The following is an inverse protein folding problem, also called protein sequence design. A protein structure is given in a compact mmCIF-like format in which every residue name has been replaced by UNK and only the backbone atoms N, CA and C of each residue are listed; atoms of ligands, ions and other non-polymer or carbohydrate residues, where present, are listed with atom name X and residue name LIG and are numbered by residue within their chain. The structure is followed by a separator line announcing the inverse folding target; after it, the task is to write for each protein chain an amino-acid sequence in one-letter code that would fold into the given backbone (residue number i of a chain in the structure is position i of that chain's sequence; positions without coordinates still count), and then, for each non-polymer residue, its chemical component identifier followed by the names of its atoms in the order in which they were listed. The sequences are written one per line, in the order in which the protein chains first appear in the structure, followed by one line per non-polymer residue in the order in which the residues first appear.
data_IF_403202098821
#
_entry.id   IF_403202098821
#
_cell.length_a   1.000
_cell.length_b   1.000
_cell.length_c   1.000
_cell.angle_alpha   90.00
_cell.angle_beta   90.00
_cell.angle_gamma   90.00
#
_symmetry.space_group_name_H-M   'P 1'
#
loop_
_entity.id
_entity.type
_entity.pdbx_description
1 polymer ?
#
# COMPACT_ATOMS: atom_id res chain seq x y z
N UNK A 1 0.02 13.56 18.04
CA UNK A 1 1.37 14.22 17.79
C UNK A 1 1.58 15.59 18.05
N UNK A 2 2.04 16.33 19.11
CA UNK A 2 1.96 17.81 19.10
C UNK A 2 2.20 18.49 17.95
N UNK A 3 1.38 19.84 17.38
CA UNK A 3 1.02 20.48 16.36
C UNK A 3 2.17 21.03 15.82
N UNK A 4 3.19 21.96 17.15
CA UNK A 4 4.08 22.46 17.16
C UNK A 4 5.54 21.68 17.14
N UNK A 5 5.58 20.84 17.31
CA UNK A 5 6.86 20.19 17.50
C UNK A 5 7.08 18.67 17.15
N UNK A 6 6.34 18.14 16.80
CA UNK A 6 5.76 16.77 16.11
C UNK A 6 5.97 15.20 17.09
N UNK A 7 6.27 15.62 18.15
CA UNK A 7 6.89 14.85 19.45
C UNK A 7 5.30 14.16 20.19
N UNK A 8 5.76 12.75 20.03
CA UNK A 8 4.56 12.19 20.12
C UNK A 8 3.94 12.12 22.24
N UNK A 9 2.96 12.58 22.23
CA UNK A 9 2.60 11.95 23.38
C UNK A 9 1.10 10.97 23.25
N UNK A 10 1.88 10.52 24.33
CA UNK A 10 0.84 8.93 24.69
C UNK A 10 -0.23 9.45 25.57
N UNK A 11 -1.41 8.95 25.36
CA UNK A 11 -2.77 9.03 26.42
C UNK A 11 -3.00 7.90 26.15
N UNK A 12 -4.03 7.07 27.09
CA UNK A 12 -5.03 5.85 27.13
C UNK A 12 -6.43 6.34 26.98
N UNK A 13 -6.87 5.89 25.52
CA UNK A 13 -8.26 6.60 24.81
C UNK A 13 -9.54 5.64 25.16
N UNK A 14 -9.13 4.78 26.07
CA UNK A 14 -9.99 4.33 27.09
C UNK A 14 -10.94 4.76 27.84
N UNK A 15 -10.16 5.88 28.57
CA UNK A 15 -10.59 6.70 29.74
C UNK A 15 -11.41 7.74 29.10
N UNK A 16 -11.81 7.74 28.12
CA UNK A 16 -12.49 9.08 27.21
C UNK A 16 -13.36 8.53 26.77
N UNK A 17 -14.42 9.67 26.26
CA UNK A 17 -15.75 9.22 26.35
C UNK A 17 -15.92 9.66 24.42
N UNK A 18 -16.30 9.24 23.36
CA UNK A 18 -16.45 9.43 21.99
C UNK A 18 -17.47 11.27 22.37
N UNK A 19 -16.75 11.96 21.51
CA UNK A 19 -17.21 13.65 21.57
C UNK A 19 -16.82 14.29 22.50
N UNK A 20 -15.80 14.26 23.43
CA UNK A 20 -15.16 14.77 24.78
C UNK A 20 -13.91 15.67 23.72
N UNK A 21 -13.56 16.55 24.31
CA UNK A 21 -12.87 17.45 23.86
C UNK A 21 -11.27 17.47 25.08
N UNK A 22 -10.17 16.99 24.66
CA UNK A 22 -9.16 17.11 25.88
C UNK A 22 -8.12 18.28 25.05
N UNK A 23 -7.63 18.40 26.47
CA UNK A 23 -6.91 20.01 26.05
C UNK A 23 -5.47 19.10 27.26
N UNK A 24 -4.46 19.25 25.78
CA UNK A 24 -3.02 18.65 26.36
C UNK A 24 -1.96 19.82 26.11
N UNK A 25 -0.69 19.50 27.30
CA UNK A 25 0.43 20.37 27.30
C UNK A 25 1.74 19.35 26.57
N UNK A 26 1.95 19.72 25.17
CA UNK A 26 3.31 19.03 25.46
C UNK A 26 4.33 19.30 25.93
N UNK A 27 5.04 17.91 26.85
CA UNK A 27 5.71 18.23 27.97
C UNK A 27 7.48 18.52 26.53
N UNK A 28 7.39 19.01 25.82
CA UNK A 28 8.79 19.03 25.60
C UNK A 28 8.78 20.57 25.10
N UNK A 29 7.86 20.91 24.08
CA UNK A 29 7.87 22.61 23.29
C UNK A 29 6.85 23.35 24.59
N UNK A 30 5.95 22.91 25.67
CA UNK A 30 5.16 23.30 26.28
C UNK A 30 3.59 24.14 25.59
N UNK A 31 3.23 23.69 24.68
CA UNK A 31 2.32 23.93 24.01
C UNK A 31 1.24 23.39 24.07
N UNK A 32 -0.12 24.04 24.42
CA UNK A 32 -0.99 23.67 24.75
C UNK A 32 -1.71 23.75 23.45
N UNK A 33 -2.69 22.47 23.32
CA UNK A 33 -3.84 21.95 22.41
C UNK A 33 -4.56 21.56 22.66
N UNK A 34 -5.79 21.65 21.42
CA UNK A 34 -6.84 20.70 22.30
C UNK A 34 -7.48 19.90 21.56
N UNK A 35 -7.85 18.45 21.33
CA UNK A 35 -7.47 17.49 20.55
C UNK A 35 -9.52 16.84 20.94
N UNK A 36 -10.56 16.84 19.82
CA UNK A 36 -11.46 15.86 20.06
C UNK A 36 -11.23 14.73 19.84
N UNK A 37 -12.06 13.75 21.23
CA UNK A 37 -12.01 12.03 20.92
C UNK A 37 -13.59 12.23 19.64
N UNK A 38 -13.24 12.02 18.91
CA UNK A 38 -14.46 11.44 17.91
C UNK A 38 -14.33 10.06 17.19
N UNK A 39 -15.25 9.26 16.60
CA UNK A 39 -14.12 8.03 15.82
C UNK A 39 -14.27 8.95 15.08
N UNK A 40 -12.53 8.37 14.87
CA UNK A 40 -11.64 8.92 14.01
C UNK A 40 -11.70 7.82 12.85
N UNK A 41 -12.32 8.59 11.37
CA UNK A 41 -12.55 8.25 10.37
C UNK A 41 -10.72 7.51 9.89
N UNK A 42 -10.11 7.38 10.87
CA UNK A 42 -8.85 7.69 10.38
C UNK A 42 -8.14 5.94 10.30
N UNK A 43 -8.74 5.33 11.40
CA UNK A 43 -8.34 3.91 11.66
C UNK A 43 -9.32 2.36 11.08
N UNK A 44 -10.18 3.13 10.07
CA UNK A 44 -11.47 2.11 9.67
C UNK A 44 -12.04 2.82 8.11
N UNK A 45 -10.57 2.35 7.41
CA UNK A 45 -10.77 1.85 6.28
C UNK A 45 -11.00 0.44 6.04
N UNK A 46 -11.28 -0.01 7.13
CA UNK A 46 -12.00 -1.45 7.97
C UNK A 46 -13.56 -0.65 7.99
N UNK A 47 -13.86 -0.81 6.78
CA UNK A 47 -15.48 -0.16 6.56
C UNK A 47 -15.70 -1.81 6.82
N UNK A 48 -16.22 -1.93 8.26
CA UNK A 48 -17.50 -2.68 8.51
C UNK A 48 -18.61 -2.87 7.33
N UNK A 49 -18.10 -3.14 6.59
CA UNK A 49 -19.70 -3.56 5.72
C UNK A 49 -20.03 -4.68 6.43
N UNK A 50 -20.74 -4.03 6.58
CA UNK A 50 -22.42 -4.72 7.59
C UNK A 50 -22.50 -6.22 6.24
N UNK A 51 -21.97 -7.53 6.90
CA UNK A 51 -22.02 -8.52 6.45
C UNK A 51 -23.34 -8.83 5.31
N UNK A 52 -23.43 -8.32 4.36
CA UNK A 52 -24.05 -8.57 3.30
C UNK A 52 -23.51 -9.94 2.58
N UNK A 53 -24.29 -11.12 3.55
CA UNK A 53 -23.34 -12.59 3.76
C UNK A 53 -23.44 -13.16 1.99
N UNK A 54 -23.63 -12.47 1.21
CA UNK A 54 -23.57 -12.49 -0.34
C UNK A 54 -22.39 -11.99 -1.50
N UNK A 55 -21.66 -11.55 -0.54
CA UNK A 55 -20.23 -10.63 -1.32
C UNK A 55 -19.18 -12.04 -1.21
N UNK A 56 -18.76 -12.55 -1.14
CA UNK A 56 -17.63 -13.20 -1.93
C UNK A 56 -16.40 -12.29 -2.47
N UNK A 57 -15.90 -11.20 -1.71
CA UNK A 57 -15.01 -10.34 -2.32
C UNK A 57 -14.07 -11.10 -3.15
N UNK A 58 -14.07 -11.43 -4.22
CA UNK A 58 -13.06 -12.11 -4.87
C UNK A 58 -11.79 -12.39 -4.44
N UNK A 59 -10.72 -13.11 -3.55
CA UNK A 59 -9.41 -12.62 -3.46
C UNK A 59 -8.61 -12.75 -5.34
N UNK A 60 -7.55 -11.72 -5.47
CA UNK A 60 -7.23 -11.79 -6.35
C UNK A 60 -5.41 -11.61 -5.97
N UNK A 61 -5.37 -11.80 -4.79
CA UNK A 61 -3.52 -12.18 -3.86
C UNK A 61 -3.40 -10.59 -4.07
N UNK A 62 -2.18 -10.38 -3.98
CA UNK A 62 -1.00 -9.54 -2.68
C UNK A 62 -0.14 -9.25 -3.31
N UNK A 63 0.81 -8.30 -3.34
CA UNK A 63 2.19 -8.05 -3.75
C UNK A 63 2.81 -7.75 -1.97
N UNK A 64 3.58 -8.36 -1.47
CA UNK A 64 4.46 -7.85 -0.50
C UNK A 64 5.74 -6.92 -0.56
N UNK A 65 6.09 -5.47 -0.07
CA UNK A 65 6.63 -5.03 -0.18
C UNK A 65 7.22 -5.59 0.94
N UNK A 66 8.87 -5.68 0.41
CA UNK A 66 9.63 -6.64 1.36
C UNK A 66 10.67 -4.76 2.07
N UNK A 67 10.44 -5.18 3.43
CA UNK A 67 11.10 -3.79 4.01
C UNK A 67 12.84 -3.58 3.92
N UNK A 68 12.90 -2.55 4.15
CA UNK A 68 14.15 -2.13 3.36
C UNK A 68 14.60 -0.34 4.13
N UNK A 69 15.27 -0.05 3.77
CA UNK A 69 16.05 1.45 4.58
C UNK A 69 15.33 2.32 4.20
N UNK A 70 14.37 2.49 3.01
CA UNK A 70 13.42 3.50 2.67
C UNK A 70 12.10 2.88 2.59
N UNK A 71 11.51 1.65 3.12
CA UNK A 71 9.90 1.48 3.05
C UNK A 71 9.97 0.65 4.28
N UNK A 72 8.73 0.60 5.21
CA UNK A 72 8.30 -0.60 6.24
C UNK A 72 7.85 -1.53 5.19
N UNK A 73 7.94 -2.67 5.95
CA UNK A 73 6.82 -3.94 4.61
C UNK A 73 5.65 -3.41 4.91
N UNK A 74 4.89 -3.81 3.53
CA UNK A 74 3.40 -3.21 3.19
C UNK A 74 3.01 -4.68 2.77
N UNK A 75 1.57 -4.60 2.40
CA UNK A 75 0.91 -5.95 1.81
C UNK A 75 -0.10 -5.26 0.86
N UNK A 76 -0.03 -5.07 -0.47
CA UNK A 76 -1.45 -4.46 -1.39
C UNK A 76 -2.07 -5.68 -1.90
N UNK A 77 -3.22 -5.43 -1.94
CA UNK A 77 -4.09 -6.23 -1.80
C UNK A 77 -4.36 -5.78 -3.68
N UNK A 78 -4.24 -7.16 -4.58
CA UNK A 78 -4.45 -6.79 -6.04
C UNK A 78 -6.02 -6.70 -6.00
N UNK A 79 -6.21 -6.73 -7.20
CA UNK A 79 -8.03 -6.05 -8.03
C UNK A 79 -7.69 -6.62 -9.15
N UNK A 80 -8.51 -7.39 -9.40
CA UNK A 80 -9.50 -7.79 -10.72
C UNK A 80 -9.01 -6.72 -12.21
N UNK A 81 -8.10 -6.91 -13.10
CA UNK A 81 -7.65 -5.47 -14.36
C UNK A 81 -6.54 -5.42 -13.74
N UNK A 82 -5.98 -4.21 -14.13
CA UNK A 82 -4.83 -3.35 -14.30
C UNK A 82 -4.49 -2.71 -12.60
N UNK A 83 -3.80 -3.05 -12.16
CA UNK A 83 -3.07 -2.66 -10.62
C UNK A 83 -1.52 -2.07 -11.19
N UNK A 84 -1.70 -0.56 -10.60
CA UNK A 84 -0.70 0.40 -10.96
C UNK A 84 0.12 0.70 -9.80
N UNK A 85 1.41 -0.02 -10.07
CA UNK A 85 2.42 0.63 -9.32
C UNK A 85 3.43 1.43 -8.97
N UNK A 86 3.78 2.24 -8.08
CA UNK A 86 5.01 3.18 -8.21
C UNK A 86 4.80 3.88 -6.55
N UNK A 87 6.07 5.33 -6.38
CA UNK A 87 5.66 5.63 -5.12
C UNK A 87 5.24 6.40 -5.12
N UNK A 88 4.64 6.44 -3.62
CA UNK A 88 3.41 7.06 -3.33
C UNK A 88 4.08 8.46 -3.00
N UNK A 89 3.22 9.67 -4.21
CA UNK A 89 3.05 11.41 -3.85
C UNK A 89 2.11 11.78 -3.76
N UNK A 90 1.75 12.74 -2.64
CA UNK A 90 0.27 13.43 -2.87
C UNK A 90 -0.10 14.18 -4.29
N UNK A 91 -1.07 13.59 -5.08
CA UNK A 91 -1.63 13.91 -5.94
C UNK A 91 -1.46 13.10 -6.72
N UNK A 92 -0.81 11.66 -6.81
CA UNK A 92 -1.01 11.07 -7.94
C UNK A 92 -1.98 10.28 -8.08
N UNK A 93 -2.42 9.35 -8.72
CA UNK A 93 -3.79 8.94 -9.37
C UNK A 93 -3.45 7.26 -9.53
N UNK A 94 -2.17 6.57 -8.77
CA UNK A 94 -2.23 5.31 -9.19
C UNK A 94 -3.04 4.36 -8.17
N UNK A 95 -3.50 2.99 -8.70
CA UNK A 95 -4.52 2.26 -7.31
C UNK A 95 -3.51 1.55 -6.35
N UNK A 96 -2.53 1.21 -6.49
CA UNK A 96 -1.86 0.95 -6.05
C UNK A 96 -0.23 1.84 -5.32
N UNK A 97 -0.31 2.80 -4.53
CA UNK A 97 1.11 3.12 -4.00
C UNK A 97 1.92 2.33 -2.81
N UNK A 98 3.01 2.42 -3.64
CA UNK A 98 4.01 2.33 -2.08
C UNK A 98 4.44 3.36 -1.74
N UNK A 99 4.30 3.22 -0.10
CA UNK A 99 4.27 4.26 0.81
C UNK A 99 5.97 3.83 1.23
N UNK A 100 7.06 5.12 0.11
CA UNK A 100 8.50 4.89 0.34
C UNK A 100 8.95 6.01 0.07
N UNK A 101 10.18 6.15 0.73
CA UNK A 101 11.32 7.06 0.28
C UNK A 101 12.37 6.83 -0.82
N UNK A 102 11.69 6.28 -1.65
CA UNK A 102 13.20 5.53 -2.35
C UNK A 102 13.21 6.34 -4.03
N UNK A 103 14.06 7.32 -3.86
CA UNK A 103 13.64 8.09 -5.33
C UNK A 103 14.12 7.52 -6.51
N UNK A 104 14.29 6.20 -7.18
CA UNK A 104 14.62 5.48 -7.85
C UNK A 104 13.60 4.90 -8.52
N UNK A 105 12.12 4.63 -7.15
CA UNK A 105 10.92 4.25 -7.62
C UNK A 105 10.17 5.21 -8.45
N UNK A 106 9.67 5.45 -9.76
CA UNK A 106 8.80 6.53 -10.17
C UNK A 106 7.54 6.50 -9.75
N UNK A 107 6.85 7.45 -9.68
CA UNK A 107 5.13 7.82 -9.26
C UNK A 107 4.60 6.43 -10.01
N UNK A 108 5.21 6.45 -11.04
CA UNK A 108 4.31 5.21 -11.67
C UNK A 108 5.40 4.51 -12.56
N UNK A 109 5.39 2.94 -11.53
CA UNK A 109 6.40 2.28 -12.14
C UNK A 109 6.41 1.22 -12.93
N UNK A 110 5.59 0.37 -12.47
CA UNK A 110 4.87 -0.75 -13.25
C UNK A 110 3.59 -1.14 -12.88
N UNK A 111 3.45 -2.27 -13.79
CA UNK A 111 1.93 -2.87 -13.96
C UNK A 111 1.73 -4.19 -13.86
N UNK A 112 0.56 -4.66 -12.61
CA UNK A 112 0.80 -5.95 -12.97
C UNK A 112 -1.31 -5.80 -13.46
N UNK A 113 -1.23 -6.36 -14.64
CA UNK A 113 -2.65 -6.95 -14.27
C UNK A 113 -3.29 -8.58 -14.21
N UNK A 114 -3.97 -8.71 -13.42
CA UNK A 114 -4.85 -9.56 -13.20
C UNK A 114 -5.89 -9.54 -14.13
N UNK A 115 -5.96 -10.88 -14.61
CA UNK A 115 -6.91 -11.25 -15.81
C UNK A 115 -7.05 -12.93 -15.49
N UNK A 116 -8.66 -13.64 -16.09
CA UNK A 116 -8.86 -14.62 -15.84
C UNK A 116 -8.17 -15.15 -17.38
N UNK A 117 -7.84 -16.75 -17.79
CA UNK A 117 -7.45 -17.34 -18.31
C UNK A 117 -8.62 -18.26 -19.34
N UNK A 118 -8.07 -18.42 -20.57
CA UNK A 118 -9.51 -19.39 -21.02
C UNK A 118 -9.91 -20.85 -20.09
N UNK A 119 -9.53 -21.29 -19.26
CA UNK A 119 -9.82 -22.36 -18.29
C UNK A 119 -10.23 -21.59 -16.83
N UNK A 120 -10.56 -20.34 -16.75
CA UNK A 120 -10.93 -19.73 -16.03
C UNK A 120 -9.71 -19.35 -14.38
N UNK A 121 -8.81 -19.68 -14.64
CA UNK A 121 -7.61 -19.69 -13.73
C UNK A 121 -7.27 -17.73 -14.05
N UNK A 122 -7.02 -17.50 -12.71
CA UNK A 122 -6.35 -16.19 -12.48
C UNK A 122 -4.45 -16.39 -13.41
N UNK A 123 -4.47 -15.26 -13.91
CA UNK A 123 -2.82 -14.76 -14.65
C UNK A 123 -2.62 -13.50 -14.06
N UNK A 124 -1.35 -13.33 -13.82
CA UNK A 124 -0.97 -11.87 -13.57
C UNK A 124 0.38 -11.82 -14.35
N UNK A 125 0.19 -10.52 -15.49
CA UNK A 125 0.83 -10.01 -16.33
C UNK A 125 1.99 -9.19 -15.85
N UNK A 126 2.99 -9.01 -15.58
CA UNK A 126 4.02 -7.64 -15.02
C UNK A 126 4.06 -7.47 -16.83
N UNK A 127 4.04 -6.13 -16.68
CA UNK A 127 4.62 -4.87 -17.52
C UNK A 127 5.46 -3.47 -16.93
N UNK A 128 6.42 -3.30 -17.11
CA UNK A 128 7.26 -2.18 -17.25
C UNK A 128 6.40 -1.08 -17.48
N UNK A 129 6.53 0.38 -16.74
CA UNK A 129 5.59 1.56 -17.28
C UNK A 129 6.93 2.54 -17.27
N UNK A 130 7.34 2.54 -18.79
CA UNK A 130 8.24 3.13 -19.20
C UNK A 130 9.41 3.96 -17.68
N UNK A 131 9.73 3.09 -17.28
CA UNK A 131 10.19 3.83 -15.83
C UNK A 131 12.06 4.17 -16.14
N UNK A 132 12.14 5.39 -15.47
CA UNK A 132 13.33 5.48 -15.34
C UNK A 132 14.47 4.99 -14.87
N UNK A 133 14.14 3.79 -13.99
CA UNK A 133 15.18 2.76 -13.69
C UNK A 133 15.15 1.21 -13.58
N UNK A 134 13.79 1.13 -14.46
CA UNK A 134 13.50 -0.37 -15.03
C UNK A 134 12.99 -1.31 -13.76
N UNK A 135 11.69 -2.07 -14.09
CA UNK A 135 11.57 -3.01 -13.86
C UNK A 135 11.82 -3.94 -13.71
N UNK A 136 12.78 -5.40 -12.62
CA UNK A 136 13.27 -6.57 -13.05
C UNK A 136 12.32 -7.76 -12.14
N UNK A 137 12.38 -8.69 -13.33
CA UNK A 137 11.95 -10.05 -12.81
C UNK A 137 12.93 -11.11 -12.75
N UNK A 138 13.14 -11.62 -11.50
CA UNK A 138 14.40 -12.31 -10.89
C UNK A 138 15.55 -12.18 -11.72
N UNK A 139 16.16 -10.51 -11.09
CA UNK A 139 17.06 -9.66 -11.24
C UNK A 139 17.18 -9.92 -13.03
N UNK A 140 16.12 -10.12 -14.14
CA UNK A 140 16.28 -9.62 -15.26
C UNK A 140 15.43 -8.46 -15.73
N UNK A 141 16.13 -7.11 -16.38
CA UNK A 141 15.64 -6.14 -16.71
C UNK A 141 14.52 -6.24 -17.76
N UNK A 142 13.24 -5.91 -17.44
CA UNK A 142 12.21 -5.66 -18.35
C UNK A 142 12.16 -5.29 -19.90
N UNK A 143 12.21 -5.02 -20.90
CA UNK A 143 11.86 -4.03 -22.23
C UNK A 143 10.37 -3.14 -22.18
N UNK A 144 10.44 -2.57 -22.51
CA UNK A 144 9.12 -1.82 -22.67
C UNK A 144 7.76 -2.93 -22.89
N UNK A 145 8.23 -3.65 -23.92
CA UNK A 145 7.54 -4.11 -24.22
C UNK A 145 7.41 -5.95 -24.10
N UNK A 146 7.43 -6.46 -22.71
CA UNK A 146 8.17 -6.93 -22.52
C UNK A 146 6.70 -7.39 -21.35
N UNK A 147 5.75 -9.01 -21.20
CA UNK A 147 4.95 -9.10 -20.64
C UNK A 147 4.81 -10.64 -20.20
N UNK A 148 5.20 -10.52 -18.62
CA UNK A 148 5.86 -11.81 -17.88
C UNK A 148 4.55 -12.49 -17.42
N UNK A 149 4.38 -13.39 -17.31
CA UNK A 149 3.48 -14.27 -16.71
C UNK A 149 3.98 -14.51 -15.53
N UNK A 150 3.04 -13.98 -14.02
CA UNK A 150 4.17 -14.55 -13.11
C UNK A 150 3.52 -15.83 -12.23
N UNK A 151 4.76 -16.02 -11.93
CA UNK A 151 4.04 -17.08 -10.73
C UNK A 151 3.90 -17.07 -9.05
N UNK A 152 3.13 -17.81 -8.36
CA UNK A 152 2.94 -17.55 -6.94
C UNK A 152 4.91 -17.45 -6.11
N UNK A 153 5.27 -16.94 -5.76
CA UNK A 153 6.53 -15.82 -4.97
C UNK A 153 7.12 -15.67 -5.72
N UNK A 154 6.96 -15.28 -7.17
CA UNK A 154 7.36 -13.96 -8.11
C UNK A 154 8.45 -13.20 -7.63
N UNK A 155 9.55 -12.70 -7.66
CA UNK A 155 10.29 -11.82 -7.43
C UNK A 155 10.53 -10.53 -8.06
N UNK A 156 10.16 -9.50 -7.79
CA UNK A 156 10.07 -8.04 -8.76
C UNK A 156 10.73 -7.07 -8.04
N UNK A 157 12.04 -6.55 -8.64
CA UNK A 157 12.81 -5.45 -7.55
C UNK A 157 12.53 -4.21 -8.82
N UNK A 158 11.99 -2.87 -7.93
CA UNK A 158 11.88 -1.66 -8.29
C UNK A 158 12.84 -0.33 -8.11
N UNK A 159 13.87 -0.05 -8.13
CA UNK A 159 14.57 0.85 -7.58
C UNK A 159 15.07 0.09 -6.83
N UNK A 160 15.20 0.36 -5.29
CA UNK A 160 15.89 -0.35 -3.96
C UNK A 160 15.24 -1.15 -3.30
N UNK A 161 13.65 -1.52 -3.94
CA UNK A 161 12.83 -2.17 -3.54
C UNK A 161 12.49 -3.65 -3.84
N UNK A 162 12.03 -4.56 -3.13
CA UNK A 162 11.51 -5.80 -3.86
C UNK A 162 10.39 -6.28 -3.66
N UNK A 163 9.59 -6.50 -4.61
CA UNK A 163 8.19 -7.03 -4.35
C UNK A 163 7.92 -8.22 -4.65
N UNK A 164 7.21 -9.43 -3.77
CA UNK A 164 6.73 -10.35 -3.97
C UNK A 164 5.29 -10.70 -4.28
N UNK A 165 5.13 -11.23 -5.35
CA UNK A 165 3.77 -11.93 -5.68
C UNK A 165 3.12 -12.88 -4.38
N UNK A 166 2.07 -13.27 -4.32
CA UNK A 166 1.66 -13.57 -3.37
C UNK A 166 0.02 -13.80 -4.07
N UNK A 167 -0.08 -15.00 -5.17
CA UNK A 167 -1.47 -15.53 -5.49
C UNK A 167 -2.76 -15.81 -4.84
N UNK A 168 -3.79 -15.63 -5.54
CA UNK A 168 -4.79 -16.06 -4.68
C UNK A 168 -5.28 -17.44 -4.66
N UNK A 169 -5.34 -17.99 -2.89
CA UNK A 169 -5.86 -19.30 -2.94
C UNK A 169 -6.78 -19.98 -4.40
N UNK A 170 -6.59 -20.43 -5.03
CA UNK A 170 -7.40 -21.31 -5.73
C UNK A 170 -8.19 -22.64 -4.90
#
# INVERSE_FOLDING_TARGET
RCPKCDNYIVFDETMYTDGQSLVFVCEHCKKEFGIRIGKTKLANKHEEKTLDENAYSQDYGSIVVVENKFAYKQVIPLEFGKNEFGRYVKGTNINKPIETRDPSIDTFHCTITVKKNKRGKLQYILQDAPSDTGTFYMNDILRDVDRINLEDGAIITIGATTLILRKALE
#
